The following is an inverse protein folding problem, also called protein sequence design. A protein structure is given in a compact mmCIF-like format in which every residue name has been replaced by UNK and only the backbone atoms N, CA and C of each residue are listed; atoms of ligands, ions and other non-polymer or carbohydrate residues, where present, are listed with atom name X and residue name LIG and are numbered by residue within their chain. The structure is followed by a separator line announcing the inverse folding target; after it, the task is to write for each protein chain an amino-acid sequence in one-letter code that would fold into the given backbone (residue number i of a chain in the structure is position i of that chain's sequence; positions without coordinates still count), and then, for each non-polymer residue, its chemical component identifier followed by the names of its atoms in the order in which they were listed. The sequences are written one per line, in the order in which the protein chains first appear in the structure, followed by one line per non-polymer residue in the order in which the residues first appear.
data_IF_276169517649
#
_entry.id   IF_276169517649
#
_cell.length_a   1.000
_cell.length_b   1.000
_cell.length_c   1.000
_cell.angle_alpha   90.00
_cell.angle_beta   90.00
_cell.angle_gamma   90.00
#
_symmetry.space_group_name_H-M   'P 1'
#
loop_
_entity.id
_entity.type
_entity.pdbx_description
1 polymer ?
#
# COMPACT_ATOMS: atom_id res chain seq x y z
N UNK A 1 -11.52 8.99 3.10
CA UNK A 1 -10.95 9.91 2.09
C UNK A 1 -9.26 9.21 3.44
N UNK A 2 -8.49 9.20 3.14
CA UNK A 2 -6.97 9.15 3.87
C UNK A 2 -6.55 10.43 4.02
N UNK A 3 -5.99 11.13 4.82
CA UNK A 3 -5.57 12.13 5.44
C UNK A 3 -4.76 12.43 6.48
N UNK A 4 -3.94 13.48 6.68
CA UNK A 4 -3.28 13.33 7.86
C UNK A 4 -3.90 14.14 8.98
N UNK A 5 -3.55 13.40 10.07
CA UNK A 5 -4.73 13.59 11.05
C UNK A 5 -6.13 12.77 11.22
N UNK A 6 -6.05 11.78 10.60
CA UNK A 6 -6.89 10.39 9.92
C UNK A 6 -8.42 11.09 9.39
N UNK A 7 -9.16 9.54 9.14
CA UNK A 7 -10.43 10.99 8.56
C UNK A 7 -11.40 10.54 9.32
N UNK A 8 -10.92 10.14 11.14
CA UNK A 8 -12.08 10.09 11.77
C UNK A 8 -11.89 10.97 12.96
N UNK A 9 -12.62 11.03 13.98
CA UNK A 9 -12.56 11.94 15.59
C UNK A 9 -11.51 11.86 16.13
N UNK A 10 -11.09 12.57 17.05
CA UNK A 10 -10.03 13.02 17.98
C UNK A 10 -9.31 11.70 18.51
N UNK A 11 -10.27 10.46 18.83
CA UNK A 11 -9.99 9.27 19.68
C UNK A 11 -9.49 8.18 19.01
N UNK A 12 -10.14 8.99 17.41
CA UNK A 12 -9.26 7.62 16.20
C UNK A 12 -8.13 7.33 16.23
N UNK A 13 -8.11 5.86 15.54
CA UNK A 13 -6.46 5.48 15.84
C UNK A 13 -5.70 6.00 14.29
N UNK A 14 -6.13 6.56 13.46
CA UNK A 14 -5.72 7.29 12.47
C UNK A 14 -5.69 8.75 13.30
N UNK A 15 -5.85 9.31 14.24
CA UNK A 15 -5.74 10.69 14.04
C UNK A 15 -4.22 11.43 14.60
N UNK A 16 -3.26 10.17 14.69
CA UNK A 16 -2.13 10.73 15.03
C UNK A 16 -1.07 10.64 13.98
N UNK A 17 -1.88 10.37 12.79
CA UNK A 17 -0.95 10.31 11.10
C UNK A 17 -0.46 11.79 10.96
N UNK A 18 0.67 11.51 10.63
CA UNK A 18 1.13 12.62 10.43
C UNK A 18 1.78 12.45 8.77
N UNK A 19 1.80 11.67 8.15
CA UNK A 19 2.30 11.91 6.76
C UNK A 19 1.51 10.78 6.25
N UNK A 20 0.85 10.84 4.49
CA UNK A 20 0.73 10.08 3.86
C UNK A 20 1.15 10.09 2.40
N UNK A 21 1.42 8.61 2.48
CA UNK A 21 2.15 7.95 1.68
C UNK A 21 1.40 7.88 0.08
N UNK A 22 1.73 8.50 -0.93
CA UNK A 22 1.14 7.82 -2.50
C UNK A 22 2.52 6.83 -2.97
N UNK A 23 2.26 5.40 -4.21
CA UNK A 23 3.09 4.79 -4.43
C UNK A 23 4.32 5.65 -4.97
N UNK A 24 4.53 6.96 -5.94
CA UNK A 24 5.38 7.86 -6.10
C UNK A 24 6.50 8.19 -4.57
N UNK A 25 5.63 9.11 -3.59
CA UNK A 25 6.60 9.02 -2.65
C UNK A 25 6.80 8.10 -1.80
N UNK A 26 6.36 6.94 -1.93
CA UNK A 26 6.62 5.91 -0.79
C UNK A 26 8.19 5.13 -1.51
N UNK A 27 7.56 4.85 -2.77
CA UNK A 27 8.85 4.12 -3.91
C UNK A 27 10.34 5.48 -3.76
N UNK A 28 9.64 6.47 -4.00
CA UNK A 28 11.06 7.48 -3.83
C UNK A 28 11.73 7.56 -2.96
N UNK A 29 11.17 7.52 -1.30
CA UNK A 29 11.80 7.37 0.22
C UNK A 29 12.26 6.18 0.14
N UNK A 30 12.81 4.83 -0.31
CA UNK A 30 13.21 3.71 -0.53
C UNK A 30 14.55 4.07 -1.05
N UNK A 31 14.33 4.88 -2.76
CA UNK A 31 15.17 4.47 -3.20
C UNK A 31 16.45 5.57 -2.64
N UNK A 32 15.73 6.61 -2.46
CA UNK A 32 16.69 7.27 -2.02
C UNK A 32 17.31 6.74 -0.76
N UNK A 33 16.91 6.05 -0.04
CA UNK A 33 17.56 5.47 0.90
C UNK A 33 18.63 4.29 0.14
N UNK A 34 18.90 4.19 -0.93
CA UNK A 34 19.31 2.96 -1.80
C UNK A 34 19.43 2.11 -1.59
N UNK A 35 17.97 1.88 -1.67
CA UNK A 35 17.02 0.80 -2.19
C UNK A 35 16.52 0.23 -3.29
N UNK A 36 16.79 -0.65 -4.00
CA UNK A 36 15.90 -1.63 -5.16
C UNK A 36 14.36 -1.31 -4.95
N UNK A 37 13.54 -0.69 -5.64
CA UNK A 37 11.97 -0.66 -5.35
C UNK A 37 11.28 -1.61 -6.72
N UNK A 38 10.44 -2.53 -6.14
CA UNK A 38 9.09 -2.76 -6.78
C UNK A 38 8.06 -2.77 -6.60
N UNK A 39 6.98 -2.01 -7.34
CA UNK A 39 5.69 -1.76 -7.06
C UNK A 39 5.00 -3.66 -6.84
N UNK A 40 4.20 -3.81 -6.14
CA UNK A 40 3.47 -4.76 -6.03
C UNK A 40 1.88 -4.62 -6.07
N UNK A 41 1.18 -3.78 -5.18
CA UNK A 41 -0.06 -3.28 -5.64
C UNK A 41 -0.36 -1.87 -5.12
N UNK A 42 -0.89 -1.39 -5.90
CA UNK A 42 -0.93 0.55 -5.68
C UNK A 42 -2.40 0.90 -6.63
N UNK A 43 -2.69 1.93 -6.57
CA UNK A 43 -3.57 2.87 -6.97
C UNK A 43 -2.76 3.95 -8.31
N UNK A 44 -3.01 4.35 -9.15
CA UNK A 44 -2.51 5.28 -9.68
C UNK A 44 -3.14 6.67 -9.96
N UNK A 45 -2.77 7.40 -10.47
CA UNK A 45 -3.14 8.95 -10.58
C UNK A 45 -4.65 9.05 -10.80
N UNK A 46 -5.40 7.85 -11.23
CA UNK A 46 -6.79 7.46 -12.29
C UNK A 46 -7.65 7.00 -11.39
N UNK A 47 -6.96 6.67 -10.56
CA UNK A 47 -7.61 5.72 -9.18
C UNK A 47 -7.42 4.17 -10.11
N UNK A 48 -6.97 3.69 -10.72
CA UNK A 48 -6.58 2.47 -11.38
C UNK A 48 -5.95 1.95 -10.62
N UNK A 49 -6.55 0.23 -10.12
CA UNK A 49 -5.50 -0.47 -9.31
C UNK A 49 -4.83 -1.30 -10.00
N UNK A 50 -3.50 -1.45 -9.54
CA UNK A 50 -2.29 -2.04 -10.32
C UNK A 50 -1.62 -3.51 -9.47
N UNK A 51 -1.16 -4.42 -10.17
CA UNK A 51 -0.83 -5.57 -9.11
C UNK A 51 -0.13 -6.00 -10.19
N UNK A 52 1.50 -6.35 -9.35
CA UNK A 52 2.68 -7.04 -10.57
C UNK A 52 2.54 -8.26 -9.35
N UNK A 53 3.27 -8.84 -9.93
CA UNK A 53 3.17 -10.46 -9.47
C UNK A 53 4.27 -11.00 -8.43
N UNK A 54 3.89 -11.41 -6.91
CA UNK A 54 5.11 -12.07 -5.92
C UNK A 54 4.71 -13.43 -5.36
N UNK A 55 5.22 -14.03 -4.98
CA UNK A 55 5.11 -15.36 -4.91
C UNK A 55 4.67 -15.47 -3.07
N UNK A 56 4.16 -16.23 -2.50
CA UNK A 56 3.69 -16.10 -1.06
C UNK A 56 4.60 -17.26 -0.81
N UNK A 57 4.90 -18.31 -1.13
CA UNK A 57 5.96 -19.08 -0.79
C UNK A 57 7.44 -17.95 -0.16
N UNK A 58 7.80 -16.68 -0.82
CA UNK A 58 8.65 -15.68 -0.44
C UNK A 58 7.83 -14.91 0.94
N UNK A 59 6.99 -15.20 1.88
CA UNK A 59 6.49 -14.09 2.71
C UNK A 59 5.22 -14.05 2.56
N UNK A 60 3.58 -14.31 3.07
CA UNK A 60 2.22 -13.54 3.11
C UNK A 60 1.63 -12.05 3.05
N UNK A 61 1.68 -11.47 2.90
CA UNK A 61 1.46 -10.53 3.02
C UNK A 61 -0.18 -10.16 2.85
N UNK A 62 -0.89 -10.58 4.36
CA UNK A 62 -2.26 -10.55 4.59
C UNK A 62 -3.08 -9.39 4.01
N UNK A 63 -2.53 -8.13 3.70
CA UNK A 63 -3.56 -7.24 3.34
C UNK A 63 -3.57 -7.13 1.53
N UNK A 64 -3.14 -8.08 0.92
CA UNK A 64 -2.77 -7.88 -0.48
C UNK A 64 -4.44 -7.84 -1.10
N UNK A 65 -4.48 -7.93 -2.38
CA UNK A 65 -6.07 -8.03 -2.95
C UNK A 65 -6.14 -9.76 -2.94
N UNK A 66 -4.71 -10.67 -3.20
CA UNK A 66 -4.88 -11.97 -3.15
C UNK A 66 -5.51 -12.85 -1.62
N UNK A 67 -4.99 -12.25 -0.52
CA UNK A 67 -5.16 -12.66 0.61
C UNK A 67 -6.60 -11.89 1.84
N UNK A 68 -6.30 -10.69 1.44
CA UNK A 68 -7.50 -9.73 2.33
C UNK A 68 -8.73 -10.61 2.02
N UNK A 69 -9.49 -10.75 2.93
CA UNK A 69 -10.85 -11.59 3.02
C UNK A 69 -11.46 -10.26 2.21
N UNK A 70 -11.91 -9.07 2.88
CA UNK A 70 -12.33 -8.07 2.07
C UNK A 70 -12.12 -7.78 0.57
N UNK A 71 -11.49 -8.12 0.25
CA UNK A 71 -11.20 -8.31 -1.17
C UNK A 71 -11.64 -9.44 -2.26
N UNK A 72 -12.44 -10.64 -1.86
CA UNK A 72 -12.67 -11.79 -2.50
C UNK A 72 -14.23 -11.72 -2.86
N UNK A 73 -14.56 -10.30 -2.68
CA UNK A 73 -16.07 -9.76 -4.04
C UNK A 73 -15.40 -9.72 -5.32
N UNK A 74 -16.87 -9.31 -5.95
CA UNK A 74 -16.37 -9.07 -7.37
C UNK A 74 -15.79 -7.42 -7.49
N UNK A 75 -16.12 -6.41 -6.19
CA UNK A 75 -14.83 -5.49 -6.21
C UNK A 75 -13.78 -5.58 -5.77
N UNK A 76 -12.96 -4.72 -5.60
CA UNK A 76 -11.85 -4.58 -4.80
C UNK A 76 -12.29 -3.14 -3.85
N UNK A 77 -12.60 -3.79 -2.22
CA UNK A 77 -12.90 -2.92 -2.05
C UNK A 77 -11.75 -1.75 -0.57
N UNK A 78 -11.07 -2.55 -0.76
CA UNK A 78 -9.35 -2.31 0.49
C UNK A 78 -8.88 -2.19 -0.25
N UNK A 79 -7.78 -1.71 -1.40
CA UNK A 79 -6.77 -1.69 -2.14
C UNK A 79 -5.28 -1.41 -0.94
N UNK A 80 -4.63 -2.25 -1.65
CA UNK A 80 -3.22 -1.64 -0.42
C UNK A 80 -2.42 -0.88 -1.30
N UNK A 81 -1.22 -0.18 -0.87
CA UNK A 81 -0.44 0.27 -1.42
C UNK A 81 0.97 -0.91 -0.98
N UNK A 82 1.61 -1.68 -1.84
CA UNK A 82 2.53 -2.64 -1.40
C UNK A 82 3.82 -2.13 -2.31
N UNK A 83 5.41 -2.18 -1.65
CA UNK A 83 6.25 -2.30 -2.62
C UNK A 83 6.88 -3.80 -1.92
N UNK A 84 7.57 -4.08 -2.78
CA UNK A 84 8.60 -5.13 -1.87
C UNK A 84 10.26 -4.12 -2.12
N UNK A 85 10.89 -3.82 -1.58
CA UNK A 85 11.97 -2.65 -1.30
C UNK A 85 13.28 -3.88 -0.67
N UNK A 86 14.37 -3.72 -1.51
CA UNK A 86 15.44 -4.67 -1.32
C UNK A 86 17.03 -4.07 -1.59
N UNK A 87 17.94 -4.10 -1.24
CA UNK A 87 18.94 -4.05 -1.00
C UNK A 87 19.77 -5.24 -0.90
N UNK A 88 20.79 -5.52 -2.34
CA UNK A 88 21.54 -6.26 -2.44
C UNK A 88 23.28 -5.92 -1.58
#
# INVERSE_FOLDING_TARGET
MIKIGGPGPKDHPAASHKIVHNYKTLTEMFKTAGYEVQLLEYCDEEGKFHQNNWNAVHGVIFRSKKFDLRNQGEKLVFPSLIIDAYKC
#
